data_IF_473368654881
#
_entry.id   IF_473368654881
#
_cell.length_a   1.000
_cell.length_b   1.000
_cell.length_c   1.000
_cell.angle_alpha   90.00
_cell.angle_beta   90.00
_cell.angle_gamma   90.00
#
_symmetry.space_group_name_H-M   'P 1'
#
loop_
_entity.id
_entity.type
_entity.pdbx_description
1 polymer ?
#
# COMPACT_ATOMS: atom_id res chain seq x y z
N UNK A 1 14.87 0.32 16.85
CA UNK A 1 16.22 0.78 17.78
C UNK A 1 15.77 2.15 18.00
N UNK A 2 15.64 3.43 17.20
CA UNK A 2 15.22 4.39 17.76
C UNK A 2 14.74 4.89 19.01
N UNK A 3 13.64 4.37 18.86
CA UNK A 3 12.27 4.59 20.08
C UNK A 3 12.78 4.06 21.31
N UNK A 4 13.38 2.88 21.45
CA UNK A 4 13.83 2.43 22.67
C UNK A 4 14.58 3.30 22.97
N UNK A 5 15.96 3.78 22.27
CA UNK A 5 17.31 4.56 23.02
C UNK A 5 16.85 5.93 23.58
N UNK A 6 15.32 6.55 23.17
CA UNK A 6 14.94 7.56 23.30
C UNK A 6 14.30 7.42 24.36
N UNK A 7 13.49 5.94 24.76
CA UNK A 7 13.13 5.98 26.12
C UNK A 7 13.99 5.15 26.93
N UNK A 8 15.41 4.89 26.96
CA UNK A 8 16.19 4.60 27.73
C UNK A 8 16.70 6.23 27.99
N UNK A 9 16.64 7.62 27.69
CA UNK A 9 17.18 8.26 28.30
C UNK A 9 18.88 9.15 27.19
N UNK A 10 18.81 7.67 25.91
CA UNK A 10 19.95 8.17 25.35
C UNK A 10 19.95 9.75 24.54
N UNK A 11 20.69 10.02 24.20
CA UNK A 11 21.06 11.24 23.11
C UNK A 11 20.90 10.82 21.82
N UNK A 12 20.36 10.86 21.11
CA UNK A 12 20.37 10.51 19.60
C UNK A 12 20.57 11.89 18.57
N UNK A 13 21.50 11.47 17.75
CA UNK A 13 22.16 11.85 16.71
C UNK A 13 22.16 11.43 15.46
N UNK A 14 21.35 12.43 14.39
CA UNK A 14 21.07 12.02 13.21
C UNK A 14 22.90 11.77 12.46
N UNK A 15 22.96 11.42 11.38
CA UNK A 15 24.19 11.63 10.45
C UNK A 15 24.50 12.61 9.91
N UNK A 16 23.81 13.89 10.44
CA UNK A 16 24.35 15.32 10.34
C UNK A 16 25.28 16.03 11.69
N UNK A 17 24.99 14.87 12.26
CA UNK A 17 25.39 15.38 14.26
C UNK A 17 24.52 16.19 14.86
N UNK A 18 23.31 16.12 14.26
CA UNK A 18 21.99 17.04 15.07
C UNK A 18 21.42 16.15 16.18
N UNK A 19 21.13 16.84 17.61
CA UNK A 19 20.67 16.17 18.20
C UNK A 19 18.79 16.13 17.93
N UNK A 20 18.46 14.43 18.08
CA UNK A 20 17.29 14.41 17.97
C UNK A 20 15.96 14.69 19.26
N UNK A 21 15.44 15.63 19.23
CA UNK A 21 14.11 15.87 20.49
C UNK A 21 13.15 15.34 20.38
N UNK A 22 12.59 14.99 19.73
CA UNK A 22 11.20 14.27 19.07
C UNK A 22 11.18 13.47 17.81
N UNK A 23 10.90 11.59 18.18
CA UNK A 23 11.01 11.19 17.00
C UNK A 23 9.44 10.55 16.63
N UNK A 24 8.78 11.23 15.26
CA UNK A 24 7.70 10.70 14.54
C UNK A 24 7.78 9.51 13.56
N UNK A 25 6.81 8.96 13.61
CA UNK A 25 6.92 7.70 12.39
C UNK A 25 5.26 7.29 12.09
N UNK A 26 5.12 6.63 11.38
CA UNK A 26 3.83 6.31 10.75
C UNK A 26 3.49 5.06 11.31
N UNK A 27 2.42 4.36 11.70
CA UNK A 27 2.22 3.56 12.39
C UNK A 27 0.70 3.09 11.47
N UNK A 28 0.10 1.81 11.33
CA UNK A 28 -1.44 1.45 11.09
C UNK A 28 -2.04 1.47 12.52
N UNK A 29 -3.46 1.91 12.75
CA UNK A 29 -4.01 1.74 13.61
C UNK A 29 -5.20 1.38 13.38
N UNK A 30 -5.98 0.52 13.42
CA UNK A 30 -7.02 0.07 13.42
C UNK A 30 -8.35 0.74 13.90
N UNK A 31 -9.47 1.11 13.09
CA UNK A 31 -10.75 2.22 13.36
C UNK A 31 -11.40 1.48 14.33
N UNK A 32 -11.57 -0.14 14.17
CA UNK A 32 -12.56 -0.74 15.05
C UNK A 32 -11.95 -1.23 16.51
N UNK A 33 -10.89 -2.01 16.09
CA UNK A 33 -10.31 -2.63 17.44
C UNK A 33 -9.26 -1.96 17.95
N UNK A 34 -9.16 -0.43 18.14
CA UNK A 34 -7.95 0.00 18.30
C UNK A 34 -5.98 -0.56 18.35
N UNK A 35 -6.59 -1.46 17.96
CA UNK A 35 -5.18 -2.15 17.74
C UNK A 35 -4.01 -1.45 16.83
N UNK A 36 -2.69 -1.26 17.08
CA UNK A 36 -1.83 -0.75 16.17
C UNK A 36 -0.63 -1.83 15.94
N UNK A 37 -0.45 -1.57 14.63
CA UNK A 37 0.06 -2.22 13.86
C UNK A 37 1.25 -1.57 13.53
N UNK A 38 2.84 -1.53 13.71
CA UNK A 38 3.82 -1.25 13.22
C UNK A 38 4.66 -2.07 11.85
N UNK A 39 4.11 -2.84 11.07
CA UNK A 39 4.10 -3.57 10.02
C UNK A 39 3.63 -2.29 9.28
N UNK A 40 4.56 -1.85 8.31
CA UNK A 40 4.51 -0.92 7.33
C UNK A 40 3.59 -1.75 5.92
N UNK A 41 2.35 -1.43 5.34
CA UNK A 41 1.67 -1.93 4.12
C UNK A 41 0.46 -3.28 4.31
N UNK A 42 0.17 -3.57 5.52
CA UNK A 42 -0.56 -4.16 5.62
C UNK A 42 -2.04 -3.13 5.23
N UNK A 43 -3.02 -4.05 5.16
CA UNK A 43 -4.43 -3.66 4.54
C UNK A 43 -5.21 -4.09 5.46
N UNK A 44 -5.30 -5.30 6.26
CA UNK A 44 -6.38 -5.87 7.01
C UNK A 44 -5.51 -6.13 8.22
N UNK A 45 -6.46 -5.61 9.52
CA UNK A 45 -5.95 -5.20 10.68
C UNK A 45 -5.46 -7.52 11.48
N UNK A 46 -4.48 -7.33 11.79
CA UNK A 46 -3.93 -9.42 12.21
C UNK A 46 -4.77 -9.30 13.32
N UNK A 47 -5.39 -8.60 14.20
CA UNK A 47 -6.48 -8.99 15.24
C UNK A 47 -8.06 -9.24 15.26
N UNK A 48 -8.49 -8.12 14.11
CA UNK A 48 -9.94 -8.45 13.57
C UNK A 48 -10.19 -8.71 12.39
N UNK A 49 -9.04 -9.00 11.68
CA UNK A 49 -9.32 -9.42 9.99
C UNK A 49 -10.16 -8.30 9.30
N UNK A 50 -10.56 -7.16 9.70
CA UNK A 50 -11.20 -6.11 8.88
C UNK A 50 -10.27 -4.98 8.14
N UNK A 51 -10.22 -4.85 7.10
CA UNK A 51 -9.76 -3.38 6.33
C UNK A 51 -9.85 -2.20 6.63
N UNK A 52 -9.76 -1.79 7.77
CA UNK A 52 -9.99 -0.69 9.14
C UNK A 52 -8.97 -0.12 9.24
N UNK A 53 -7.43 -0.07 8.73
CA UNK A 53 -6.67 0.04 8.99
C UNK A 53 -6.16 1.47 8.95
N UNK A 54 -5.44 1.98 9.67
CA UNK A 54 -5.50 3.54 9.11
C UNK A 54 -4.40 4.12 9.32
N UNK A 55 -3.84 4.85 8.41
CA UNK A 55 -2.24 5.82 8.68
C UNK A 55 -2.37 6.76 9.61
N UNK A 56 -1.57 6.53 11.12
CA UNK A 56 -1.78 7.49 11.97
C UNK A 56 -0.18 7.64 12.12
N UNK A 57 0.03 8.59 12.67
CA UNK A 57 1.14 9.60 13.27
C UNK A 57 1.34 9.42 14.75
N UNK A 58 2.72 8.77 15.30
CA UNK A 58 2.91 7.73 16.67
C UNK A 58 4.37 9.11 16.85
N UNK A 59 4.21 9.73 18.38
CA UNK A 59 5.09 10.62 18.37
C UNK A 59 5.49 10.29 19.79
N UNK A 60 6.65 10.07 20.19
CA UNK A 60 7.50 9.71 21.38
C UNK A 60 7.77 10.97 21.61
N UNK A 61 7.51 11.20 22.66
CA UNK A 61 7.48 12.31 23.65
C UNK A 61 9.06 12.58 24.90
N UNK A 62 9.24 12.89 25.29
CA UNK A 62 10.41 13.44 26.00
C UNK A 62 10.59 12.57 27.32
N UNK A 63 9.47 11.76 27.79
CA UNK A 63 9.80 10.51 28.65
C UNK A 63 9.20 9.41 28.30
N UNK A 64 9.59 8.71 26.99
CA UNK A 64 9.33 7.77 25.97
C UNK A 64 8.07 7.27 25.85
N UNK A 65 6.85 8.00 26.51
CA UNK A 65 5.25 8.00 25.85
C UNK A 65 4.97 7.66 24.18
N UNK A 66 4.28 6.90 24.16
CA UNK A 66 4.17 6.85 22.84
C UNK A 66 2.41 7.85 22.67
N UNK A 67 2.51 8.90 21.91
CA UNK A 67 1.58 9.40 21.83
C UNK A 67 0.67 9.03 20.20
N UNK A 68 -0.30 8.40 19.75
CA UNK A 68 -1.20 8.01 18.63
C UNK A 68 -2.09 9.34 17.87
N UNK A 69 -1.88 9.22 16.78
CA UNK A 69 -2.41 10.72 16.55
C UNK A 69 -4.02 9.68 16.39
N UNK A 70 -4.55 10.71 16.21
CA UNK A 70 -6.35 10.41 16.13
C UNK A 70 -7.19 11.11 14.57
N UNK A 71 -7.90 10.15 13.69
CA UNK A 71 -8.44 11.40 12.70
C UNK A 71 -9.79 11.70 13.91
N UNK A 72 -10.07 13.53 13.13
CA UNK A 72 -11.57 13.68 13.84
C UNK A 72 -12.72 13.55 13.40
N UNK A 73 -12.56 12.62 11.89
CA UNK A 73 -13.80 12.34 11.05
C UNK A 73 -13.54 11.06 10.26
N UNK A 74 -14.50 10.29 10.86
CA UNK A 74 -14.73 9.32 9.84
C UNK A 74 -15.57 9.11 8.65
N UNK A 75 -15.24 9.08 7.57
CA UNK A 75 -16.19 9.02 6.13
C UNK A 75 -16.36 7.47 5.99
N UNK A 76 -17.95 7.04 6.06
CA UNK A 76 -18.73 5.96 5.90
C UNK A 76 -19.31 5.92 4.49
N UNK A 77 -18.88 6.80 3.55
CA UNK A 77 -19.37 6.68 2.05
C UNK A 77 -18.44 5.36 1.19
N UNK A 78 -19.36 4.81 0.98
CA UNK A 78 -18.61 3.50 -0.58
C UNK A 78 -18.41 2.39 0.68
N UNK A 79 -18.57 2.45 1.58
CA UNK A 79 -18.21 1.41 2.58
C UNK A 79 -19.63 0.08 2.16
N UNK A 80 -20.85 0.51 2.13
CA UNK A 80 -21.94 -0.71 1.74
C UNK A 80 -21.83 -0.28 0.48
N UNK A 81 -22.15 -1.34 -0.33
CA UNK A 81 -22.52 -1.37 -1.63
C UNK A 81 -23.22 -3.35 -2.05
N UNK A 82 -23.55 -3.25 -3.04
CA UNK A 82 -23.83 -5.06 -3.26
C UNK A 82 -23.22 -5.28 -3.79
N UNK A 83 -22.83 -6.66 -3.36
CA UNK A 83 -21.61 -7.25 -3.92
C UNK A 83 -22.17 -8.60 -4.97
N UNK A 84 -21.15 -8.82 -6.27
CA UNK A 84 -21.24 -9.95 -6.63
C UNK A 84 -21.59 -11.17 -6.33
N UNK A 85 -22.73 -11.93 -6.54
CA UNK A 85 -22.74 -13.50 -6.51
C UNK A 85 -21.35 -14.23 -6.44
N UNK A 86 -20.60 -14.57 -5.23
CA UNK A 86 -19.22 -15.58 -5.43
C UNK A 86 -19.46 -16.68 -6.67
N UNK A 87 -18.53 -16.59 -7.79
CA UNK A 87 -18.21 -17.18 -8.71
C UNK A 87 -17.21 -17.97 -8.61
N UNK A 88 -17.04 -18.83 -8.92
CA UNK A 88 -16.13 -20.42 -8.74
C UNK A 88 -14.67 -20.12 -10.33
N UNK A 89 -13.80 -20.90 -10.24
CA UNK A 89 -13.45 -20.59 -11.59
C UNK A 89 -12.23 -19.35 -11.65
N UNK A 90 -11.98 -18.75 -12.41
CA UNK A 90 -11.12 -17.61 -13.49
C UNK A 90 -11.53 -16.18 -12.49
N UNK A 91 -12.76 -16.41 -12.07
CA UNK A 91 -13.24 -15.11 -12.02
C UNK A 91 -13.40 -14.28 -10.90
N UNK A 92 -12.95 -12.68 -11.10
CA UNK A 92 -12.72 -11.69 -10.69
C UNK A 92 -13.55 -11.35 -9.31
N UNK A 93 -13.18 -12.25 -8.12
CA UNK A 93 -14.16 -11.64 -7.09
C UNK A 93 -14.07 -10.27 -6.36
N UNK A 94 -14.54 -9.88 -5.08
CA UNK A 94 -13.97 -9.10 -4.21
C UNK A 94 -12.90 -9.49 -3.67
N UNK A 95 -12.12 -9.01 -2.56
CA UNK A 95 -11.16 -9.55 -1.72
C UNK A 95 -11.98 -8.64 -0.45
N UNK A 96 -12.33 -9.49 0.38
CA UNK A 96 -12.84 -9.51 1.63
C UNK A 96 -11.74 -9.74 3.07
N UNK A 97 -11.18 -10.60 2.81
CA UNK A 97 -10.30 -11.17 3.76
C UNK A 97 -8.61 -10.77 3.02
N UNK A 98 -7.50 -11.39 4.24
CA UNK A 98 -6.19 -11.09 4.27
C UNK A 98 -5.82 -12.33 3.56
N UNK A 99 -6.63 -13.50 3.67
CA UNK A 99 -6.01 -14.92 2.90
C UNK A 99 -6.75 -14.96 1.46
N UNK A 100 -7.84 -14.44 0.92
CA UNK A 100 -7.95 -14.42 -0.32
C UNK A 100 -6.73 -13.29 -0.97
N UNK A 101 -6.57 -12.39 0.08
CA UNK A 101 -5.54 -11.36 -1.08
C UNK A 101 -3.89 -12.18 -1.40
N UNK A 102 -3.58 -12.48 -0.17
CA UNK A 102 -2.65 -13.55 0.18
C UNK A 102 -2.32 -14.47 -0.84
N UNK A 103 -4.09 -15.39 -1.19
CA UNK A 103 -3.94 -16.36 -2.39
C UNK A 103 -3.37 -16.10 -3.47
N UNK A 104 -4.13 -14.71 -3.67
CA UNK A 104 -4.26 -13.90 -5.25
C UNK A 104 -2.50 -13.30 -5.31
N UNK A 105 -1.99 -13.08 -4.30
CA UNK A 105 -0.69 -12.43 -4.81
C UNK A 105 0.18 -13.82 -5.14
N UNK A 106 0.15 -14.89 -4.53
CA UNK A 106 0.53 -15.93 -4.54
C UNK A 106 -0.04 -16.69 -5.48
N UNK A 107 -1.03 -16.87 -6.67
CA UNK A 107 -1.32 -17.18 -7.94
C UNK A 107 -0.62 -16.25 -8.70
N UNK A 108 -0.40 -15.20 -8.58
CA UNK A 108 0.14 -14.33 -9.52
C UNK A 108 1.21 -14.37 -9.46
N UNK A 109 2.16 -14.09 -8.67
CA UNK A 109 3.68 -14.74 -8.48
C UNK A 109 4.19 -16.04 -9.07
N UNK A 110 3.09 -17.21 -8.87
CA UNK A 110 3.75 -18.42 -9.88
C UNK A 110 3.11 -18.20 -11.30
N UNK A 111 2.49 -17.28 -11.51
CA UNK A 111 2.84 -17.35 -13.48
C UNK A 111 4.17 -16.85 -13.58
N UNK A 112 4.93 -18.10 -14.53
CA UNK A 112 6.06 -17.42 -14.42
C UNK A 112 6.04 -15.84 -15.67
N UNK A 113 5.99 -15.03 -15.13
CA UNK A 113 6.42 -13.87 -16.18
C UNK A 113 7.38 -13.97 -16.92
N UNK A 114 7.59 -13.99 -18.43
CA UNK A 114 8.85 -13.96 -18.50
C UNK A 114 10.00 -12.54 -17.53
N UNK A 115 10.96 -13.61 -17.32
CA UNK A 115 11.84 -12.68 -16.77
C UNK A 115 12.78 -11.70 -17.75
N UNK A 116 11.99 -10.34 -17.90
CA UNK A 116 12.40 -9.75 -18.34
C UNK A 116 13.17 -8.96 -17.08
N UNK A 117 14.59 -9.11 -17.11
CA UNK A 117 15.18 -8.98 -16.02
C UNK A 117 14.92 -7.46 -15.11
N UNK A 118 14.47 -7.90 -14.00
CA UNK A 118 13.36 -7.13 -13.10
C UNK A 118 14.83 -5.75 -12.41
N UNK A 119 15.59 -6.19 -12.92
CA UNK A 119 16.89 -5.19 -12.28
C UNK A 119 17.42 -4.51 -14.29
N UNK A 120 16.52 -4.43 -15.09
CA UNK A 120 17.28 -3.64 -16.47
C UNK A 120 16.80 -2.23 -16.01
N UNK A 121 17.68 -1.37 -14.87
CA UNK A 121 17.62 -0.10 -14.49
C UNK A 121 18.51 0.54 -15.51
N UNK A 122 18.07 1.55 -16.27
CA UNK A 122 18.53 2.24 -17.30
C UNK A 122 19.42 3.10 -17.17
N UNK A 123 20.06 3.26 -15.77
CA UNK A 123 21.76 3.66 -15.22
C UNK A 123 22.95 2.51 -14.88
N UNK A 124 21.87 1.32 -15.53
CA UNK A 124 23.02 0.29 -15.41
C UNK A 124 24.67 0.65 -16.63
N UNK A 125 25.99 0.67 -16.67
CA UNK A 125 26.47 1.16 -17.52
C UNK A 125 26.34 -0.02 -18.63
N UNK A 126 25.37 -0.54 -18.84
CA UNK A 126 25.05 -1.91 -19.60
C UNK A 126 24.39 -0.81 -21.18
N UNK A 127 24.01 -0.17 -20.58
CA UNK A 127 22.99 0.73 -21.83
C UNK A 127 23.45 2.23 -22.39
N UNK A 128 23.67 1.34 -23.39
CA UNK A 128 24.67 2.49 -24.64
C UNK A 128 23.38 3.30 -25.36
N UNK A 129 23.62 4.01 -26.44
CA UNK A 129 22.62 4.50 -27.17
C UNK A 129 22.15 3.29 -28.46
N UNK A 130 22.36 1.98 -28.78
CA UNK A 130 22.00 0.64 -29.14
C UNK A 130 21.15 0.41 -28.94
N UNK A 131 20.88 -0.06 -27.54
CA UNK A 131 19.82 -0.65 -26.45
C UNK A 131 18.72 -0.36 -26.03
N UNK A 132 18.55 1.31 -26.50
CA UNK A 132 17.34 2.03 -26.24
C UNK A 132 15.61 1.20 -26.51
N UNK A 133 16.04 0.29 -27.22
CA UNK A 133 14.78 -0.56 -27.83
C UNK A 133 13.77 -1.30 -26.61
N UNK A 134 15.44 -1.68 -25.74
CA UNK A 134 15.32 -3.08 -24.69
C UNK A 134 14.73 -2.25 -23.41
N UNK A 135 14.96 -0.86 -23.35
CA UNK A 135 14.19 -0.37 -22.33
C UNK A 135 13.07 0.14 -22.24
N UNK A 136 12.46 0.37 -23.31
CA UNK A 136 10.90 0.31 -23.45
C UNK A 136 10.35 -0.66 -23.33
N UNK A 137 10.64 -2.03 -23.71
CA UNK A 137 9.91 -3.21 -23.25
C UNK A 137 10.21 -3.85 -21.66
N UNK A 138 11.55 -3.32 -21.34
CA UNK A 138 11.75 -3.33 -19.85
C UNK A 138 10.27 -2.33 -18.66
N UNK A 139 10.62 -1.08 -19.29
CA UNK A 139 9.89 -0.24 -18.58
C UNK A 139 8.59 -0.78 -18.46
N UNK A 140 7.97 -0.76 -19.45
CA UNK A 140 6.57 -1.20 -19.66
C UNK A 140 6.25 -2.39 -18.61
N UNK A 141 7.07 -3.25 -19.02
CA UNK A 141 6.94 -5.00 -17.86
C UNK A 141 7.54 -4.37 -16.55
N UNK A 142 8.08 -3.51 -15.98
CA UNK A 142 8.73 -3.04 -15.00
C UNK A 142 7.48 -1.87 -14.02
N UNK A 143 6.86 -1.34 -15.04
CA UNK A 143 5.97 -0.50 -14.59
C UNK A 143 4.70 -1.56 -14.41
N UNK A 144 4.51 -3.00 -14.71
CA UNK A 144 3.47 -3.65 -14.41
C UNK A 144 3.74 -5.08 -13.31
N UNK A 145 5.38 -5.07 -13.09
CA UNK A 145 5.68 -5.64 -11.61
C UNK A 145 5.53 -4.73 -10.53
N UNK A 146 6.21 -3.99 -10.49
CA UNK A 146 6.36 -2.86 -9.29
C UNK A 146 4.72 -2.39 -8.56
N UNK A 147 4.01 -2.73 -9.81
CA UNK A 147 2.19 -2.58 -9.21
C UNK A 147 1.91 -3.81 -8.70
N UNK A 148 2.43 -4.47 -8.15
CA UNK A 148 1.76 -6.11 -8.18
C UNK A 148 0.82 -5.65 -7.22
N UNK A 149 0.68 -5.82 -5.80
CA UNK A 149 0.04 -4.89 -4.75
C UNK A 149 -1.09 -3.58 -5.45
N UNK A 150 -0.22 -2.70 -5.76
CA UNK A 150 -0.49 -1.04 -6.02
C UNK A 150 -1.78 -1.32 -7.29
N UNK A 151 -1.45 -2.29 -8.30
CA UNK A 151 -2.54 -2.48 -9.25
C UNK A 151 -3.78 -3.14 -8.69
N UNK A 152 -3.35 -4.65 -7.74
CA UNK A 152 -4.90 -4.82 -7.04
C UNK A 152 -5.44 -3.87 -6.28
N UNK A 153 -5.01 -3.17 -5.94
CA UNK A 153 -5.65 -1.99 -4.83
C UNK A 153 -6.14 -0.98 -5.87
N UNK A 154 -5.75 -0.42 -7.20
CA UNK A 154 -6.03 0.60 -7.90
C UNK A 154 -7.54 0.72 -8.23
N UNK A 155 -8.29 -0.56 -8.46
CA UNK A 155 -10.00 0.00 -8.14
C UNK A 155 -10.41 0.34 -7.09
N UNK A 156 -9.99 0.18 -5.89
CA UNK A 156 -10.46 0.05 -4.78
C UNK A 156 -10.54 1.07 -3.88
N UNK A 157 -9.91 2.88 -4.79
CA UNK A 157 -9.97 4.01 -4.10
C UNK A 157 -11.54 4.92 -4.51
N UNK A 158 -12.35 4.46 -5.47
CA UNK A 158 -12.99 4.87 -5.94
C UNK A 158 -14.60 4.32 -5.24
N UNK A 159 -15.18 5.64 -4.82
CA UNK A 159 -16.57 4.86 -4.13
C UNK A 159 -17.53 4.24 -5.12
N UNK A 160 -17.51 2.68 -5.26
CA UNK A 160 -18.31 1.52 -6.04
C UNK A 160 -20.17 2.47 -6.38
N UNK A 161 -20.08 2.99 -5.23
CA UNK A 161 -22.21 3.95 -5.62
C UNK A 161 -21.59 5.19 -6.23
N UNK A 162 -20.45 5.49 -6.33
CA UNK A 162 -20.24 7.02 -7.56
C UNK A 162 -20.82 6.90 -8.92
N UNK A 163 -21.28 7.83 -9.87
CA UNK A 163 -22.14 8.14 -11.01
C UNK A 163 -20.75 8.01 -11.52
N UNK A 164 -20.43 7.11 -12.52
CA UNK A 164 -19.30 6.91 -13.18
C UNK A 164 -19.72 8.29 -14.41
N UNK A 165 -18.74 8.97 -15.46
CA UNK A 165 -19.00 9.48 -16.01
C UNK A 165 -18.80 8.49 -17.10
N UNK A 166 -19.77 8.40 -17.93
CA UNK A 166 -20.26 8.10 -19.29
C UNK A 166 -20.12 9.06 -20.61
N UNK A 167 -18.74 9.01 -21.49
CA UNK A 167 -18.77 9.65 -22.33
C UNK A 167 -20.17 8.95 -23.43
N UNK A 168 -21.32 9.79 -23.35
CA UNK A 168 -22.15 9.56 -24.28
C UNK A 168 -21.46 10.11 -25.67
N UNK A 169 -21.94 9.34 -26.87
CA UNK A 169 -21.52 9.65 -27.87
C UNK A 169 -22.38 10.64 -28.46
N UNK A 170 -22.60 11.99 -27.75
CA UNK A 170 -23.80 12.57 -28.28
C UNK A 170 -23.41 13.54 -29.89
N UNK A 171 -22.51 13.07 -30.88
CA UNK A 171 -22.56 12.63 -31.99
C UNK A 171 -23.66 11.92 -33.15
N UNK A 172 -24.86 12.16 -32.28
CA UNK A 172 -25.63 11.40 -33.20
C UNK A 172 -26.83 12.20 -33.18
N UNK A 173 -26.85 12.98 -34.20
CA UNK A 173 -27.66 13.66 -34.64
C UNK A 173 -27.35 15.06 -35.40
#
# INVERSE_FOLDING_TARGET
MQNVLLQMGLRLVTRDGRQISRLSRWALRCSACFFVTKEAGRLFCPRCGNMALERVEVVVGAGGAEFFGVRKNYTLRGTRFSLPKPKGGRAKNPILCEDELLARIKQRNQRPGRAVDAALNSFTPEFGSDTWHKAHAASQAALVTDKGAAYLLKGWKNNPNERKNVASNRRRK
#
